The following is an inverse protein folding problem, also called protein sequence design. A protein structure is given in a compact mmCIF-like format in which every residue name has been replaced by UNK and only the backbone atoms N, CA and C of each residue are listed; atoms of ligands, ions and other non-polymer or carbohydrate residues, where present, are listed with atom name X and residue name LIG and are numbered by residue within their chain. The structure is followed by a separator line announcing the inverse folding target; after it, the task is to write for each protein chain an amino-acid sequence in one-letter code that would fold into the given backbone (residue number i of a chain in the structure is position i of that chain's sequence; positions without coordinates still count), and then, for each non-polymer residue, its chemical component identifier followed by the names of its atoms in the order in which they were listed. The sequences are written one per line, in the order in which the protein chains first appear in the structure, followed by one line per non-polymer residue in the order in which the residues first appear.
data_IF_142697698263
#
_entry.id   IF_142697698263
#
_cell.length_a   1.000
_cell.length_b   1.000
_cell.length_c   1.000
_cell.angle_alpha   90.00
_cell.angle_beta   90.00
_cell.angle_gamma   90.00
#
_symmetry.space_group_name_H-M   'P 1'
#
loop_
_entity.id
_entity.type
_entity.pdbx_description
1 polymer ?
#
# COMPACT_ATOMS: atom_id res chain seq x y z
N UNK A 1 -20.67 -5.88 9.50
CA UNK A 1 -20.14 -4.64 9.22
C UNK A 1 -18.57 -5.25 9.31
N UNK A 2 -18.10 -4.85 7.48
CA UNK A 2 -16.52 -5.31 6.81
C UNK A 2 -15.82 -4.28 7.52
N UNK A 3 -14.88 -4.64 8.02
CA UNK A 3 -13.37 -4.09 8.18
C UNK A 3 -13.41 -2.71 7.21
N UNK A 4 -13.30 -1.54 7.22
CA UNK A 4 -12.84 -0.47 6.33
C UNK A 4 -11.16 -1.04 6.01
N UNK A 5 -10.76 -1.04 4.87
CA UNK A 5 -9.41 -1.31 4.54
C UNK A 5 -8.93 0.11 5.16
N UNK A 6 -7.08 -0.41 5.80
CA UNK A 6 -6.54 0.53 6.28
C UNK A 6 -5.22 0.92 4.96
N UNK A 7 -5.17 2.33 5.10
CA UNK A 7 -4.00 2.08 4.33
C UNK A 7 -2.22 3.14 4.41
N UNK A 8 -1.61 3.01 4.20
CA UNK A 8 -0.53 4.14 4.25
C UNK A 8 0.78 4.14 2.91
N UNK A 9 1.79 5.10 3.26
CA UNK A 9 3.21 4.62 2.27
C UNK A 9 4.06 4.51 3.28
N UNK A 10 4.85 4.38 2.46
CA UNK A 10 6.45 4.48 2.89
C UNK A 10 7.31 4.99 2.03
N UNK A 11 8.03 5.99 2.66
CA UNK A 11 8.63 7.16 2.26
C UNK A 11 10.29 7.32 3.17
N UNK A 12 11.19 6.97 2.33
CA UNK A 12 12.29 7.14 2.78
C UNK A 12 12.76 5.73 3.56
N UNK A 13 12.29 4.42 4.06
CA UNK A 13 12.10 3.28 4.24
C UNK A 13 11.25 3.46 5.58
N UNK A 14 10.31 4.80 6.14
CA UNK A 14 9.04 5.05 6.95
C UNK A 14 7.70 4.03 6.62
N UNK A 15 7.15 3.76 6.93
CA UNK A 15 5.80 3.57 7.16
C UNK A 15 5.10 5.00 7.91
N UNK A 16 3.94 5.67 7.10
CA UNK A 16 3.69 6.63 7.64
C UNK A 16 2.11 5.22 7.48
N UNK A 17 1.05 5.44 8.63
CA UNK A 17 -0.61 5.33 8.20
C UNK A 17 -0.77 6.54 7.91
N UNK A 18 -2.20 6.47 6.47
CA UNK A 18 -3.06 7.78 6.13
C UNK A 18 -4.26 7.23 6.22
N UNK A 19 -4.92 8.32 6.74
CA UNK A 19 -6.31 7.82 6.88
C UNK A 19 -6.88 7.48 5.19
N UNK A 20 -7.69 6.92 6.07
CA UNK A 20 -9.43 5.95 4.48
C UNK A 20 -10.36 6.94 4.98
N UNK A 21 -10.48 7.56 3.63
CA UNK A 21 -11.43 8.75 3.75
C UNK A 21 -12.33 7.38 2.71
N UNK A 22 -12.35 6.67 1.83
CA UNK A 22 -13.70 5.86 1.30
C UNK A 22 -14.51 5.51 2.10
N UNK A 23 -15.89 5.79 1.83
CA UNK A 23 -16.99 5.28 1.68
C UNK A 23 -17.23 3.84 1.59
N UNK A 24 -16.32 3.24 1.02
CA UNK A 24 -16.56 2.03 0.54
C UNK A 24 -15.50 1.16 1.35
N UNK A 25 -15.90 -0.32 2.41
CA UNK A 25 -14.83 -0.53 2.86
C UNK A 25 -14.37 -1.68 2.15
N UNK A 26 -14.15 -1.76 0.52
CA UNK A 26 -13.74 -2.63 -0.06
C UNK A 26 -12.71 -2.24 -1.17
N UNK A 27 -12.32 -0.63 -0.61
CA UNK A 27 -11.33 -0.17 -1.38
C UNK A 27 -10.93 1.10 -0.39
N UNK A 28 -9.90 2.17 -0.63
CA UNK A 28 -9.16 2.73 -0.34
C UNK A 28 -8.85 4.13 -0.76
N UNK A 29 -9.25 5.10 -0.37
CA UNK A 29 -8.78 6.52 -0.91
C UNK A 29 -8.13 7.41 0.12
N UNK A 30 -7.25 7.67 0.00
CA UNK A 30 -5.92 8.27 1.05
C UNK A 30 -6.37 10.20 1.55
N UNK A 31 -6.36 9.89 2.79
CA UNK A 31 -6.82 11.49 3.03
C UNK A 31 -5.75 12.65 2.19
N UNK A 32 -5.99 13.09 1.35
CA UNK A 32 -5.06 14.08 0.33
C UNK A 32 -3.95 15.03 1.85
N UNK A 33 -5.01 15.88 2.20
CA UNK A 33 -3.83 16.42 3.21
C UNK A 33 -2.95 16.07 3.95
N UNK A 34 -3.45 14.72 4.55
CA UNK A 34 -2.23 14.00 5.15
C UNK A 34 -1.27 13.61 4.33
N UNK A 35 -1.28 13.08 3.06
CA UNK A 35 -0.70 12.28 2.30
C UNK A 35 0.18 13.33 2.03
N UNK A 36 -0.25 14.57 1.43
CA UNK A 36 0.63 15.18 1.17
C UNK A 36 1.44 16.11 2.19
N UNK A 37 1.88 15.89 3.39
CA UNK A 37 2.07 15.98 4.73
C UNK A 37 3.39 15.63 4.62
N UNK A 38 3.56 14.21 4.15
CA UNK A 38 4.51 13.53 4.61
C UNK A 38 5.22 13.43 3.10
N UNK A 39 4.65 13.52 1.82
CA UNK A 39 5.31 13.65 1.04
C UNK A 39 6.40 14.78 0.78
N UNK A 40 5.94 16.08 1.30
CA UNK A 40 6.20 16.68 1.14
C UNK A 40 8.05 17.24 1.27
N UNK A 41 9.00 17.95 0.68
CA UNK A 41 10.64 18.23 0.96
C UNK A 41 11.12 17.22 -0.17
N UNK A 42 10.90 16.84 -0.97
CA UNK A 42 11.51 15.82 -1.68
C UNK A 42 11.73 14.30 -1.48
N UNK A 43 11.36 14.27 -0.31
CA UNK A 43 11.07 12.73 0.21
C UNK A 43 10.71 11.96 -1.08
N UNK A 44 11.32 10.82 -1.23
CA UNK A 44 10.76 9.38 -2.21
C UNK A 44 9.85 8.38 -1.79
N UNK A 45 9.10 8.77 -2.19
CA UNK A 45 7.68 7.75 -2.31
C UNK A 45 8.02 6.12 -2.81
N UNK A 46 8.32 5.04 -2.06
CA UNK A 46 8.77 3.74 -2.71
C UNK A 46 7.36 2.90 -2.55
N UNK A 47 6.86 3.16 -1.80
CA UNK A 47 5.43 2.16 -1.48
C UNK A 47 4.14 2.95 -0.82
N UNK A 48 2.88 2.18 -1.96
CA UNK A 48 1.51 2.50 -1.19
C UNK A 48 1.36 1.03 0.09
N UNK A 49 0.81 1.10 0.71
CA UNK A 49 0.68 -0.07 1.49
C UNK A 49 -0.89 -0.12 1.94
N UNK A 50 -1.65 -1.10 1.79
CA UNK A 50 -3.29 -1.13 2.53
C UNK A 50 -3.10 -2.46 2.59
N UNK A 51 -4.48 -2.47 3.59
CA UNK A 51 -5.36 -4.05 3.61
C UNK A 51 -6.18 -4.65 3.30
N UNK A 52 -6.35 -5.68 2.39
CA UNK A 52 -7.72 -6.47 2.17
C UNK A 52 -8.25 -7.66 3.80
N UNK A 53 -9.28 -8.12 3.03
CA UNK A 53 -10.33 -8.69 4.21
C UNK A 53 -9.98 -10.12 4.13
N UNK A 54 -9.14 -10.84 3.17
CA UNK A 54 -9.34 -12.15 2.79
C UNK A 54 -8.05 -12.40 2.07
N UNK A 55 -7.41 -12.01 0.63
CA UNK A 55 -6.65 -12.59 0.55
C UNK A 55 -5.42 -10.84 0.25
N UNK A 56 -4.26 -11.09 -0.53
CA UNK A 56 -3.44 -9.97 -0.82
C UNK A 56 -3.42 -9.75 -2.57
N UNK A 57 -4.24 -10.06 -3.31
CA UNK A 57 -4.45 -10.14 -4.52
C UNK A 57 -4.84 -9.30 -5.08
N UNK A 58 -4.27 -8.08 -6.05
CA UNK A 58 -5.04 -6.90 -6.42
C UNK A 58 -6.16 -6.59 -6.79
N UNK A 59 -7.43 -5.94 -6.58
CA UNK A 59 -8.63 -5.87 -6.85
C UNK A 59 -8.18 -4.77 -8.64
N UNK A 60 -9.19 -4.70 -9.49
CA UNK A 60 -9.18 -4.30 -10.42
C UNK A 60 -8.82 -2.60 -10.37
N UNK A 61 -9.39 -1.97 -8.89
CA UNK A 61 -9.15 -0.55 -8.51
C UNK A 61 -7.66 -0.29 -8.17
N UNK A 62 -6.99 -1.52 -7.80
CA UNK A 62 -5.70 -1.68 -7.34
C UNK A 62 -4.61 -1.34 -8.44
N UNK A 63 -4.74 -2.15 -9.22
CA UNK A 63 -4.38 -2.52 -10.76
C UNK A 63 -3.70 -1.08 -11.26
N UNK A 64 -5.38 -0.10 -11.77
CA UNK A 64 -5.72 0.88 -12.39
C UNK A 64 -4.91 2.60 -11.72
N UNK A 65 -4.15 2.10 -10.47
CA UNK A 65 -3.83 3.02 -9.95
C UNK A 65 -2.22 2.65 -9.10
N UNK A 66 -2.15 1.31 -9.55
CA UNK A 66 -0.71 0.58 -9.40
C UNK A 66 -0.35 1.47 -11.26
N UNK A 67 -0.68 1.68 -12.25
CA UNK A 67 -0.32 2.03 -13.29
C UNK A 67 0.20 3.73 -13.51
N UNK A 68 -0.89 4.34 -12.58
CA UNK A 68 -0.50 5.83 -11.96
C UNK A 68 0.53 6.05 -11.62
N UNK A 69 0.65 5.38 -10.02
CA UNK A 69 1.64 5.84 -9.58
C UNK A 69 3.04 4.78 -9.48
N UNK A 70 3.02 4.08 -10.28
CA UNK A 70 4.04 3.22 -10.75
C UNK A 70 5.14 2.97 -9.32
N UNK A 71 4.83 3.22 -8.30
CA UNK A 71 5.36 2.45 -7.23
C UNK A 71 4.91 1.35 -6.52
N UNK A 72 6.05 0.94 -5.50
CA UNK A 72 5.69 -0.72 -4.88
C UNK A 72 4.36 -0.83 -4.10
N UNK A 73 3.77 -1.85 -4.04
CA UNK A 73 2.09 -1.76 -3.78
C UNK A 73 2.53 -3.22 -2.62
N UNK A 74 1.98 -3.34 -1.47
CA UNK A 74 1.94 -4.20 -0.25
C UNK A 74 0.81 -4.41 0.01
N UNK A 75 0.41 -5.26 0.22
CA UNK A 75 -1.13 -5.93 0.15
C UNK A 75 -1.18 -6.79 1.63
N UNK A 76 -1.86 -6.27 2.46
CA UNK A 76 -1.48 -7.03 3.61
C UNK A 76 -3.13 -7.70 3.98
N UNK A 77 -3.09 -8.87 4.34
CA UNK A 77 -4.21 -9.68 4.94
C UNK A 77 -3.92 -10.85 6.21
N UNK A 78 -5.06 -11.06 7.08
CA UNK A 78 -4.52 -11.67 7.51
C UNK A 78 -4.39 -12.97 7.63
N UNK A 79 -4.09 -13.56 6.50
CA UNK A 79 -3.36 -14.82 6.33
C UNK A 79 -2.18 -14.58 5.33
N UNK A 80 -2.21 -13.16 4.52
CA UNK A 80 -0.29 -13.01 3.97
C UNK A 80 -0.03 -11.61 4.16
N UNK A 81 0.86 -11.11 3.39
CA UNK A 81 1.69 -10.25 3.06
C UNK A 81 1.93 -10.58 1.53
N UNK A 82 1.61 -9.66 0.50
CA UNK A 82 2.02 -9.65 -0.64
C UNK A 82 2.59 -8.27 -0.87
N UNK A 83 3.85 -7.98 -2.35
CA UNK A 83 4.39 -6.91 -2.53
C UNK A 83 4.22 -7.11 -4.31
N UNK A 84 4.05 -5.95 -5.02
CA UNK A 84 3.65 -5.95 -6.68
C UNK A 84 4.12 -4.70 -7.28
N UNK A 85 4.40 -4.67 -8.18
CA UNK A 85 4.84 -3.77 -9.09
C UNK A 85 4.33 -3.64 -10.41
N UNK A 86 4.16 -2.49 -11.20
CA UNK A 86 3.73 -2.61 -12.17
C UNK A 86 5.15 -1.99 -13.01
N UNK A 87 4.78 -3.20 -14.40
CA UNK A 87 5.60 -2.85 -15.26
C UNK A 87 4.78 -3.02 -16.69
N UNK A 88 5.39 -1.72 -17.48
CA UNK A 88 4.99 -1.27 -18.86
C UNK A 88 4.75 -2.91 -19.28
N UNK A 89 5.71 -3.37 -19.79
CA UNK A 89 5.84 -4.78 -20.11
C UNK A 89 5.19 -5.68 -19.65
N UNK A 90 4.69 -5.90 -18.72
CA UNK A 90 4.41 -7.17 -17.98
C UNK A 90 3.19 -7.34 -17.56
N UNK A 91 2.37 -5.72 -17.12
CA UNK A 91 1.08 -5.45 -15.93
C UNK A 91 2.03 -5.38 -14.74
N UNK A 92 1.01 -6.16 -13.76
CA UNK A 92 1.24 -6.11 -12.72
C UNK A 92 1.97 -7.19 -12.23
N UNK A 93 2.95 -7.29 -11.47
CA UNK A 93 3.99 -8.50 -11.03
C UNK A 93 4.36 -8.58 -10.06
N UNK A 94 4.29 -9.54 -9.46
CA UNK A 94 4.36 -9.99 -7.52
C UNK A 94 6.03 -10.01 -7.45
N UNK A 95 6.42 -9.43 -6.45
CA UNK A 95 7.75 -9.32 -6.06
C UNK A 95 7.83 -9.93 -4.94
N UNK A 96 9.23 -10.59 -4.36
CA UNK A 96 9.35 -11.29 -3.68
C UNK A 96 9.73 -10.04 -2.43
N UNK A 97 8.74 -9.80 -1.33
CA UNK A 97 8.67 -8.53 -0.32
C UNK A 97 10.31 -8.57 0.15
N UNK A 98 11.11 -9.64 0.51
CA UNK A 98 12.24 -9.43 1.07
C UNK A 98 13.29 -8.88 -0.21
N UNK A 99 12.88 -8.66 -0.93
CA UNK A 99 13.85 -8.14 -1.71
C UNK A 99 13.56 -6.54 -2.41
N UNK A 100 12.69 -6.58 -2.10
CA UNK A 100 12.51 -4.84 -1.51
C UNK A 100 13.04 -4.31 -1.53
N UNK A 101 13.57 -2.82 -2.65
CA UNK A 101 15.43 -2.05 -2.61
C UNK A 101 15.27 -0.96 -1.03
N UNK A 102 14.02 -1.54 -0.02
CA UNK A 102 14.09 -0.52 0.88
C UNK A 102 13.95 -1.72 2.60
N UNK A 103 14.32 -1.14 3.61
CA UNK A 103 14.17 -1.77 4.67
C UNK A 103 12.40 -1.54 5.57
N UNK A 104 11.86 -2.90 5.43
CA UNK A 104 10.09 -2.07 5.88
C UNK A 104 10.43 -2.52 7.79
N UNK A 105 10.61 -1.77 8.22
CA UNK A 105 10.17 -2.25 9.75
C UNK A 105 9.56 -2.93 10.30
N UNK A 106 9.90 -3.92 11.18
CA UNK A 106 8.78 -5.16 11.49
C UNK A 106 6.98 -4.89 12.44
N UNK A 107 7.63 -3.56 12.68
CA UNK A 107 6.35 -2.88 13.82
C UNK A 107 5.33 -2.47 12.74
N UNK A 108 4.95 -1.88 11.75
CA UNK A 108 4.02 -1.79 11.09
C UNK A 108 3.25 -2.75 10.39
N UNK A 109 3.30 -4.00 9.86
CA UNK A 109 2.59 -4.79 9.21
C UNK A 109 1.32 -5.65 10.94
N UNK A 110 1.94 -5.48 12.16
CA UNK A 110 1.37 -5.86 13.52
C UNK A 110 -0.06 -4.81 13.47
N UNK A 111 0.80 -3.47 13.44
CA UNK A 111 -0.91 -2.05 13.37
C UNK A 111 -1.66 -2.31 12.69
N UNK A 112 -1.52 -2.30 11.33
CA UNK A 112 -2.24 -2.35 10.29
C UNK A 112 -3.23 -3.38 10.70
N UNK A 113 -3.32 -4.89 11.01
CA UNK A 113 -3.85 -6.04 11.47
C UNK A 113 -4.83 -6.01 12.58
N UNK A 114 -4.26 -4.65 13.54
CA UNK A 114 -5.34 -4.92 15.10
C UNK A 114 -6.52 -4.12 14.29
#
# INVERSE_FOLDING_TARGET
MGSIERCGIIVDGVFYEVDNISNNPYEFIMNPEEFYSIIRNGKELQAIVHTHVKNCTPSGFDVENMKIWKVYWIIISSNCIKAYKYSSSLGVIEVDINSLPFEVSDNFFVKLLK
#
